data_IF_855975955008
#
_entry.id   IF_855975955008
#
_cell.length_a   1.000
_cell.length_b   1.000
_cell.length_c   1.000
_cell.angle_alpha   90.00
_cell.angle_beta   90.00
_cell.angle_gamma   90.00
#
_symmetry.space_group_name_H-M   'P 1'
#
loop_
_entity.id
_entity.type
_entity.pdbx_description
1 polymer ?
#
# COMPACT_ATOMS: atom_id res chain seq x y z
N UNK A 1 26.57 8.71 -12.24
CA UNK A 1 24.94 9.51 -12.84
C UNK A 1 25.53 11.01 -11.96
N UNK A 2 25.98 11.82 -12.46
CA UNK A 2 26.45 13.52 -11.92
C UNK A 2 24.17 13.81 -10.95
N UNK A 3 24.44 14.04 -9.71
CA UNK A 3 23.42 14.70 -9.58
C UNK A 3 23.64 16.44 -9.61
N UNK A 4 22.73 16.39 -10.49
CA UNK A 4 22.67 18.07 -10.55
C UNK A 4 22.09 18.66 -9.63
N UNK A 5 22.93 19.14 -8.90
CA UNK A 5 22.21 20.57 -7.77
C UNK A 5 21.45 21.32 -8.43
N UNK A 6 20.37 21.74 -8.47
CA UNK A 6 19.78 22.98 -8.62
C UNK A 6 20.02 23.61 -7.32
N UNK A 7 20.96 24.45 -7.70
CA UNK A 7 21.05 25.87 -7.57
C UNK A 7 19.60 26.57 -7.11
N UNK A 8 18.93 26.89 -6.55
CA UNK A 8 18.48 27.84 -5.97
C UNK A 8 18.63 29.31 -5.62
N UNK A 9 18.60 29.76 -7.17
CA UNK A 9 18.88 31.40 -6.87
C UNK A 9 18.08 32.04 -6.29
N UNK A 10 17.93 32.77 -5.33
CA UNK A 10 16.80 33.53 -4.91
C UNK A 10 17.55 34.95 -5.22
N UNK A 11 16.74 35.64 -6.56
CA UNK A 11 17.05 36.54 -6.93
C UNK A 11 16.39 37.75 -5.72
N UNK A 12 16.59 38.61 -5.12
CA UNK A 12 15.88 39.17 -4.14
C UNK A 12 15.44 40.48 -5.42
N UNK A 13 13.81 40.27 -5.24
CA UNK A 13 12.86 40.95 -5.93
C UNK A 13 11.50 40.87 -5.83
N UNK A 14 10.91 41.45 -5.13
CA UNK A 14 9.38 41.72 -5.07
C UNK A 14 8.80 40.80 -4.31
N UNK A 15 7.92 41.04 -2.88
CA UNK A 15 7.67 40.76 -1.96
C UNK A 15 6.35 39.53 -2.05
N UNK A 16 6.19 38.96 -3.76
CA UNK A 16 5.39 37.45 -3.70
C UNK A 16 5.65 36.47 -3.98
N UNK A 17 7.26 36.06 -4.39
CA UNK A 17 7.95 34.93 -4.56
C UNK A 17 7.92 34.43 -3.12
N UNK A 18 8.42 34.61 -2.23
CA UNK A 18 8.69 34.50 -0.94
C UNK A 18 7.54 33.85 -0.27
N UNK A 19 5.90 33.86 -0.51
CA UNK A 19 5.22 33.66 -0.06
C UNK A 19 4.37 32.11 -0.71
N UNK A 20 5.16 31.91 -2.13
CA UNK A 20 5.03 30.74 -2.93
C UNK A 20 6.02 29.63 -2.38
N UNK A 21 6.79 30.50 -2.33
CA UNK A 21 8.33 28.86 -2.04
C UNK A 21 8.35 28.80 -0.32
N UNK A 22 7.55 29.23 0.33
CA UNK A 22 7.08 28.98 2.21
C UNK A 22 6.02 28.32 1.82
N UNK A 23 4.78 28.84 0.99
CA UNK A 23 3.77 27.91 0.84
C UNK A 23 3.70 26.24 -0.09
N UNK A 24 5.14 26.57 -1.17
CA UNK A 24 5.21 24.94 -1.06
C UNK A 24 5.93 23.96 -0.44
N UNK A 25 7.21 24.67 0.23
CA UNK A 25 7.94 23.88 1.29
C UNK A 25 7.28 23.90 2.44
N UNK A 26 6.00 24.53 3.01
CA UNK A 26 5.36 24.37 3.75
C UNK A 26 3.91 22.84 3.57
N UNK A 27 3.33 22.90 2.25
CA UNK A 27 2.59 22.14 1.72
C UNK A 27 3.24 20.64 1.74
N UNK A 28 4.82 20.60 1.29
CA UNK A 28 5.74 19.56 1.44
C UNK A 28 5.60 18.90 3.14
N UNK A 29 5.55 19.90 3.80
CA UNK A 29 5.37 19.19 5.20
C UNK A 29 4.31 18.46 5.99
N UNK A 30 3.59 18.74 5.39
CA UNK A 30 1.59 18.60 5.49
C UNK A 30 1.66 17.44 4.40
N UNK A 31 2.25 17.48 3.56
CA UNK A 31 2.22 16.04 2.63
C UNK A 31 2.75 15.03 3.75
N UNK A 32 3.92 15.27 3.96
CA UNK A 32 4.90 14.15 4.60
C UNK A 32 3.88 13.76 5.87
N UNK A 33 3.76 14.78 6.37
CA UNK A 33 2.97 14.97 7.78
C UNK A 33 2.00 13.67 7.75
N UNK A 34 1.20 13.86 6.65
CA UNK A 34 -0.16 13.39 6.30
C UNK A 34 -0.33 12.33 5.92
N UNK A 35 1.07 11.49 5.35
CA UNK A 35 1.16 10.39 4.62
C UNK A 35 1.87 9.70 6.03
N UNK A 36 2.97 9.81 6.94
CA UNK A 36 3.23 9.44 8.14
C UNK A 36 1.86 9.14 8.88
N UNK A 37 1.17 9.66 8.86
CA UNK A 37 0.15 8.68 9.65
C UNK A 37 -0.88 8.10 9.27
N UNK A 38 -0.85 7.83 7.73
CA UNK A 38 -1.57 6.76 7.24
C UNK A 38 -0.72 6.07 7.50
N UNK A 39 0.06 5.79 7.12
CA UNK A 39 1.45 4.66 7.44
C UNK A 39 1.57 4.38 8.65
N UNK A 40 1.15 4.99 9.68
CA UNK A 40 1.34 4.63 11.50
C UNK A 40 0.63 3.31 11.39
N UNK A 41 1.69 2.75 12.60
CA UNK A 41 1.20 1.89 13.16
C UNK A 41 -0.15 1.60 14.07
N UNK A 42 -1.09 1.99 14.23
CA UNK A 42 -1.95 2.38 14.72
C UNK A 42 -2.36 1.09 16.13
N UNK A 43 -2.50 1.60 17.33
CA UNK A 43 -3.03 0.37 18.60
C UNK A 43 -4.45 0.61 18.10
N UNK A 44 -4.89 -0.66 18.33
CA UNK A 44 -6.44 -0.87 18.44
C UNK A 44 -7.45 -1.17 19.90
N UNK A 45 -6.76 -0.75 20.86
CA UNK A 45 -7.44 -0.68 22.34
C UNK A 45 -8.57 -0.47 22.77
N UNK A 46 -9.31 0.19 21.54
CA UNK A 46 -10.88 0.12 21.75
C UNK A 46 -11.84 -0.93 20.48
N UNK A 47 -10.64 -1.73 20.39
CA UNK A 47 -11.33 -2.52 19.18
C UNK A 47 -11.15 -1.95 17.64
N UNK A 48 -11.45 -3.16 16.59
CA UNK A 48 -10.89 -2.73 15.23
C UNK A 48 -12.07 -2.40 14.76
N UNK A 49 -11.90 -1.02 14.13
CA UNK A 49 -13.54 -0.94 13.14
C UNK A 49 -13.06 -1.75 11.77
N UNK A 50 -14.03 -1.36 10.97
CA UNK A 50 -14.11 -1.75 9.41
C UNK A 50 -13.02 -0.73 9.22
N UNK A 51 -13.47 0.44 9.26
CA UNK A 51 -12.30 1.61 8.86
C UNK A 51 -11.03 1.50 8.54
N UNK A 52 -10.42 0.56 9.81
CA UNK A 52 -9.54 0.50 10.38
C UNK A 52 -8.84 -0.87 9.24
N UNK A 53 -9.63 -1.62 8.90
CA UNK A 53 -8.89 -2.62 8.37
C UNK A 53 -9.19 -2.32 6.79
N UNK A 54 -10.02 -1.66 6.17
CA UNK A 54 -9.51 -1.07 4.89
C UNK A 54 -8.73 -0.17 4.97
N UNK A 55 -8.17 0.87 5.90
CA UNK A 55 -6.56 1.33 6.41
C UNK A 55 -5.42 0.66 5.95
N UNK A 56 -5.57 -0.47 6.30
CA UNK A 56 -4.63 -1.71 5.96
C UNK A 56 -4.58 -2.03 4.42
N UNK A 57 -5.45 -2.30 4.22
CA UNK A 57 -6.04 -2.47 2.39
C UNK A 57 -4.82 -1.41 1.35
N UNK A 58 -5.55 -0.11 1.83
CA UNK A 58 -4.93 1.22 1.15
C UNK A 58 -3.79 1.02 0.97
N UNK A 59 -3.29 0.68 1.90
CA UNK A 59 -1.45 0.44 1.86
C UNK A 59 -0.93 -0.53 0.77
N UNK A 60 -2.06 -1.26 0.07
CA UNK A 60 -1.74 -2.31 -1.18
C UNK A 60 -0.71 -1.34 -2.40
N UNK A 61 0.37 -2.40 -2.71
CA UNK A 61 0.73 -1.78 -4.27
C UNK A 61 0.00 -1.35 -5.10
N UNK A 62 0.21 -0.72 -5.64
CA UNK A 62 -0.89 -0.10 -7.29
C UNK A 62 0.07 0.82 -8.03
N UNK A 63 -0.07 0.92 -9.27
CA UNK A 63 0.29 1.48 -10.64
C UNK A 63 0.49 2.85 -10.10
N UNK A 64 1.35 3.51 -10.33
CA UNK A 64 1.42 4.90 -10.28
C UNK A 64 0.79 5.70 -8.74
N UNK A 65 0.56 5.00 -8.06
CA UNK A 65 -0.01 5.44 -6.68
C UNK A 65 -1.74 5.79 -7.17
N UNK A 66 -2.04 5.65 -8.22
CA UNK A 66 -3.37 5.72 -8.31
C UNK A 66 -4.81 5.57 -7.74
N UNK A 67 -4.60 4.24 -6.98
CA UNK A 67 -5.59 3.86 -5.40
C UNK A 67 -6.68 3.14 -6.26
N UNK A 68 -6.78 2.74 -6.98
CA UNK A 68 -8.27 2.82 -8.06
C UNK A 68 -8.98 1.28 -7.62
N UNK A 69 -9.32 1.35 -6.13
CA UNK A 69 -10.45 0.50 -5.76
C UNK A 69 -11.79 1.46 -4.96
N UNK A 70 -12.37 0.90 -4.92
CA UNK A 70 -13.73 0.84 -4.11
C UNK A 70 -13.89 0.00 -3.25
N UNK A 71 -14.25 0.24 -1.66
CA UNK A 71 -14.45 -0.74 -0.83
C UNK A 71 -16.05 -0.91 -0.32
N UNK A 72 -16.78 -1.89 -0.19
CA UNK A 72 -17.83 -1.66 0.09
C UNK A 72 -18.28 -2.62 1.14
N UNK A 73 -18.80 -2.35 2.06
CA UNK A 73 -19.48 -3.12 2.93
C UNK A 73 -20.13 -4.65 2.71
N UNK A 74 -19.82 -5.60 3.31
CA UNK A 74 -21.34 -6.59 2.60
C UNK A 74 -21.37 -7.14 4.67
N UNK A 75 -22.54 -7.83 4.62
CA UNK A 75 -22.55 -8.30 5.61
C UNK A 75 -21.49 -9.87 6.32
N UNK A 76 -21.02 -9.76 5.33
CA UNK A 76 -19.53 -11.06 6.14
C UNK A 76 -18.32 -10.45 5.93
N UNK A 77 -17.86 -9.39 5.56
CA UNK A 77 -17.01 -8.91 5.58
C UNK A 77 -16.77 -7.39 4.42
N UNK A 78 -16.10 -7.13 2.87
CA UNK A 78 -15.89 -6.17 2.29
C UNK A 78 -16.05 -6.86 0.40
N UNK A 79 -16.70 -6.43 -0.22
CA UNK A 79 -16.71 -6.57 -1.41
C UNK A 79 -15.21 -5.35 -2.32
N UNK A 80 -14.41 -5.35 -2.92
CA UNK A 80 -13.43 -4.86 -3.40
C UNK A 80 -13.74 -4.58 -5.14
N UNK A 81 -14.38 -3.41 -5.48
CA UNK A 81 -14.79 -3.08 -6.88
C UNK A 81 -13.93 -2.10 -7.42
N UNK A 82 -13.62 -1.97 -9.25
CA UNK A 82 -12.54 -1.56 -9.73
C UNK A 82 -13.09 0.00 -9.81
N UNK A 83 -12.36 0.98 -9.24
CA UNK A 83 -12.51 2.44 -9.31
C UNK A 83 -12.06 3.22 -10.84
N UNK A 84 -12.67 2.89 -11.77
CA UNK A 84 -12.30 3.56 -13.35
C UNK A 84 -11.73 5.09 -13.90
N UNK A 85 -13.17 6.07 -12.79
CA UNK A 85 -12.05 7.31 -12.22
C UNK A 85 -11.16 7.67 -12.20
N UNK A 86 -10.23 5.97 -11.89
CA UNK A 86 -8.46 6.36 -11.54
C UNK A 86 -7.72 5.41 -12.25
N UNK A 87 -8.82 4.76 -13.24
CA UNK A 87 -7.87 3.90 -14.50
C UNK A 87 -6.26 4.74 -15.19
N UNK A 88 -5.55 4.05 -15.51
CA UNK A 88 -4.51 4.89 -16.61
C UNK A 88 -4.66 4.60 -17.56
N UNK A 89 -5.25 4.60 -18.96
CA UNK A 89 -5.62 4.49 -20.00
C UNK A 89 -4.01 4.43 -21.14
N UNK A 90 -3.54 5.41 -20.86
CA UNK A 90 -2.31 5.39 -21.40
C UNK A 90 -0.90 3.83 -20.92
N UNK A 91 -0.71 3.87 -19.66
CA UNK A 91 0.31 3.13 -19.26
C UNK A 91 -0.46 1.46 -18.34
N UNK A 92 -1.82 1.44 -18.94
CA UNK A 92 -2.22 0.52 -18.40
C UNK A 92 -4.03 0.35 -19.22
N UNK A 93 -3.48 0.13 -20.24
CA UNK A 93 -4.90 0.13 -21.70
C UNK A 93 -6.01 -0.93 -21.74
N UNK A 94 -5.67 -2.05 -20.75
CA UNK A 94 -6.43 -3.08 -20.68
C UNK A 94 -7.08 -3.14 -19.09
N UNK A 95 -6.69 -2.18 -17.96
CA UNK A 95 -6.66 -2.24 -16.70
C UNK A 95 -5.86 -3.30 -16.25
N UNK A 96 -5.25 -3.92 -16.60
CA UNK A 96 -4.16 -4.97 -16.12
C UNK A 96 -4.27 -5.08 -14.44
N UNK A 97 -3.30 -3.69 -14.63
CA UNK A 97 -2.61 -2.62 -13.29
C UNK A 97 -4.24 -2.72 -12.87
N UNK A 98 -4.96 -2.41 -12.85
CA UNK A 98 -6.13 -1.66 -11.97
C UNK A 98 -6.51 -3.22 -11.29
N UNK A 99 -6.96 -4.09 -12.02
CA UNK A 99 -7.16 -5.40 -11.17
C UNK A 99 -6.05 -6.10 -10.49
N UNK A 100 -4.73 -5.89 -10.71
CA UNK A 100 -3.84 -6.45 -10.21
C UNK A 100 -3.64 -5.33 -8.87
N UNK A 101 -3.88 -4.78 -8.79
CA UNK A 101 -4.10 -3.53 -7.25
C UNK A 101 -5.36 -3.95 -6.68
N UNK A 102 -6.11 -4.64 -7.25
CA UNK A 102 -7.43 -4.47 -6.25
C UNK A 102 -6.71 -6.33 -5.99
N UNK A 103 -6.25 -7.15 -5.72
CA UNK A 103 -5.81 -8.48 -5.48
C UNK A 103 -5.03 -8.09 -4.80
N UNK A 104 -4.10 -7.27 -4.52
CA UNK A 104 -2.98 -6.69 -3.54
C UNK A 104 -3.21 -5.83 -2.16
N UNK A 105 -4.72 -5.02 -2.84
CA UNK A 105 -5.45 -4.71 -1.39
C UNK A 105 -6.43 -5.71 -0.91
N UNK A 106 -7.06 -6.68 -1.76
CA UNK A 106 -7.40 -7.80 -1.07
C UNK A 106 -6.71 -8.79 -0.23
N UNK A 107 -5.52 -8.62 -0.13
CA UNK A 107 -4.18 -9.87 0.57
C UNK A 107 -4.23 -8.51 1.59
N UNK A 108 -3.70 -6.89 1.35
CA UNK A 108 -3.84 -6.30 2.79
C UNK A 108 -4.89 -6.45 3.29
N UNK A 109 -6.30 -6.72 3.15
CA UNK A 109 -7.23 -6.87 3.79
C UNK A 109 -7.33 -8.43 4.25
N UNK A 110 -7.08 -9.51 4.19
CA UNK A 110 -6.93 -10.75 4.39
C UNK A 110 -6.32 -11.08 5.58
N UNK A 111 -4.88 -9.97 5.66
CA UNK A 111 -4.04 -10.11 6.53
C UNK A 111 -4.74 -9.06 7.58
N UNK A 112 -5.46 -7.42 7.21
CA UNK A 112 -5.51 -7.50 8.08
C UNK A 112 -6.58 -8.08 9.02
N UNK A 113 -7.63 -8.98 8.66
CA UNK A 113 -8.81 -9.46 9.45
C UNK A 113 -7.81 -10.49 10.68
N UNK A 114 -6.48 -11.07 11.10
CA UNK A 114 -5.98 -11.45 11.48
C UNK A 114 -5.60 -10.85 12.89
N UNK A 115 -5.48 -9.13 12.77
CA UNK A 115 -5.01 -8.77 14.30
C UNK A 115 -6.27 -8.75 14.88
N UNK A 116 -7.72 -9.16 14.59
CA UNK A 116 -8.83 -9.78 15.37
C UNK A 116 -8.94 -11.24 15.57
N UNK A 117 -7.84 -11.95 14.90
CA UNK A 117 -7.78 -13.51 15.35
C UNK A 117 -9.32 -13.77 14.18
N UNK A 118 -9.27 -13.41 13.39
CA UNK A 118 -10.23 -13.88 12.02
C UNK A 118 -9.39 -14.30 10.80
N UNK A 119 -10.06 -15.55 10.51
CA UNK A 119 -9.70 -16.38 9.15
C UNK A 119 -10.68 -15.42 8.05
N UNK A 120 -9.71 -15.45 7.13
CA UNK A 120 -10.16 -14.68 6.01
C UNK A 120 -10.08 -15.99 4.40
N UNK A 121 -11.61 -15.91 3.73
CA UNK A 121 -11.54 -15.76 2.14
C UNK A 121 -12.17 -15.26 1.68
N UNK A 122 -11.49 -15.29 0.33
CA UNK A 122 -11.80 -14.86 -1.20
C UNK A 122 -12.47 -15.16 -2.16
N UNK A 123 -13.49 -14.77 -2.62
CA UNK A 123 -13.88 -14.82 -3.93
C UNK A 123 -13.82 -14.04 -5.24
N UNK A 124 -13.69 -13.89 -6.55
CA UNK A 124 -13.89 -13.63 -7.10
C UNK A 124 -15.21 -13.41 -8.11
N UNK A 125 -16.08 -12.51 -8.18
CA UNK A 125 -17.83 -12.31 -8.65
C UNK A 125 -17.25 -11.38 -10.19
N UNK A 126 -17.19 -12.31 -11.03
CA UNK A 126 -16.73 -11.58 -12.34
C UNK A 126 -17.99 -11.04 -12.70
N UNK A 127 -19.24 -10.47 -12.48
CA UNK A 127 -20.31 -9.86 -12.45
C UNK A 127 -20.08 -8.34 -12.81
N UNK A 128 -20.83 -7.47 -13.83
CA UNK A 128 -20.31 -6.51 -14.02
C UNK A 128 -18.90 -5.94 -14.25
N UNK A 129 -18.84 -5.47 -13.89
CA UNK A 129 -16.88 -4.71 -14.04
C UNK A 129 -16.24 -5.82 -13.11
N UNK A 130 -16.58 -7.03 -12.49
CA UNK A 130 -15.77 -7.79 -11.86
C UNK A 130 -15.45 -6.86 -10.15
N UNK A 131 -15.80 -7.88 -9.10
CA UNK A 131 -15.40 -7.37 -7.79
C UNK A 131 -14.66 -9.02 -6.73
N UNK A 132 -13.75 -8.72 -5.81
CA UNK A 132 -13.19 -9.40 -5.26
C UNK A 132 -14.42 -9.16 -3.50
N UNK A 133 -14.56 -10.96 -3.57
CA UNK A 133 -15.04 -10.78 -2.06
C UNK A 133 -14.07 -11.40 -1.28
N UNK A 134 -14.22 -10.64 -0.09
CA UNK A 134 -13.28 -10.72 1.53
C UNK A 134 -14.02 -11.20 2.29
N UNK A 135 -14.41 -11.95 2.68
CA UNK A 135 -15.15 -12.73 3.81
C UNK A 135 -14.57 -12.66 5.11
N UNK A 136 -14.67 -12.77 6.14
CA UNK A 136 -14.23 -12.48 7.32
C UNK A 136 -14.93 -14.36 8.29
N UNK A 137 -14.25 -14.92 8.66
CA UNK A 137 -14.09 -16.22 9.11
C UNK A 137 -14.48 -16.13 10.68
N UNK A 138 -15.04 -17.37 11.21
CA UNK A 138 -15.24 -17.01 12.44
C UNK A 138 -14.44 -17.61 13.29
N UNK A 139 -13.36 -18.70 12.45
CA UNK A 139 -11.76 -19.52 13.54
C UNK A 139 -11.11 -18.38 13.85
N UNK A 140 -10.44 -18.87 15.27
CA UNK A 140 -9.46 -18.44 15.88
C UNK A 140 -7.87 -18.78 15.07
N UNK A 141 -8.01 -17.50 14.20
CA UNK A 141 -6.83 -17.48 13.45
C UNK A 141 -5.77 -16.61 13.87
N UNK A 142 -4.33 -17.72 14.21
CA UNK A 142 -3.20 -16.75 14.51
C UNK A 142 -2.88 -15.69 13.62
N UNK A 143 -2.72 -14.67 14.44
CA UNK A 143 -1.80 -13.42 13.70
C UNK A 143 -0.95 -13.90 12.62
N UNK A 144 -1.02 -13.11 11.45
CA UNK A 144 0.21 -13.30 10.49
C UNK A 144 1.16 -12.42 10.53
N UNK A 145 2.32 -13.20 10.84
CA UNK A 145 3.49 -12.34 10.71
C UNK A 145 3.66 -10.96 9.60
N UNK A 146 3.33 -10.66 8.54
CA UNK A 146 3.22 -10.13 7.52
C UNK A 146 2.20 -8.82 7.83
N UNK A 147 1.01 -8.96 8.85
CA UNK A 147 0.24 -7.83 8.90
C UNK A 147 1.17 -6.40 9.67
N UNK A 148 2.21 -7.04 10.78
CA UNK A 148 3.21 -5.91 10.61
C UNK A 148 4.05 -5.38 9.29
N UNK A 149 4.00 -5.71 8.66
CA UNK A 149 5.24 -5.75 7.59
C UNK A 149 4.43 -4.37 6.78
N UNK A 150 2.77 -4.56 6.97
CA UNK A 150 2.18 -3.72 5.61
C UNK A 150 2.28 -2.35 5.75
N UNK A 151 2.40 -1.64 7.45
CA UNK A 151 3.02 -0.10 7.45
C UNK A 151 4.08 0.00 7.09
N UNK A 152 4.91 -1.07 7.11
CA UNK A 152 6.93 -0.44 6.96
C UNK A 152 6.92 -0.57 5.74
N UNK A 153 6.39 -1.26 4.91
CA UNK A 153 6.45 -1.75 3.85
C UNK A 153 6.74 -0.04 2.72
N UNK A 154 7.70 -0.16 1.86
CA UNK A 154 7.33 0.90 0.80
C UNK A 154 8.32 0.91 -0.46
N UNK A 155 7.87 1.55 -1.41
CA UNK A 155 8.53 1.54 -3.09
C UNK A 155 10.09 2.19 -2.69
N UNK A 156 10.96 1.96 -3.23
CA UNK A 156 12.25 2.27 -2.65
C UNK A 156 13.11 2.19 -3.51
N UNK A 157 13.29 3.19 -4.07
CA UNK A 157 14.44 3.57 -5.92
C UNK A 157 15.47 4.75 -5.23
N UNK A 158 16.05 4.44 -4.80
CA UNK A 158 17.10 4.40 -4.19
C UNK A 158 18.51 3.55 -4.41
N UNK A 159 19.60 4.33 -4.66
CA UNK A 159 20.63 2.62 -4.27
C UNK A 159 20.58 1.72 -3.76
N UNK A 160 21.00 0.83 -3.46
CA UNK A 160 21.18 -0.09 -2.57
C UNK A 160 22.60 -0.34 -2.15
N UNK A 161 22.81 -0.75 -1.05
CA UNK A 161 24.38 -0.64 -0.62
C UNK A 161 25.00 -2.17 -1.19
N UNK A 162 24.42 -3.16 -1.85
CA UNK A 162 24.87 -4.30 -1.99
C UNK A 162 25.17 -5.38 -1.08
N UNK A 163 24.82 -4.78 0.01
CA UNK A 163 25.35 -6.06 1.64
C UNK A 163 24.19 -6.91 1.46
N UNK A 164 25.15 -8.09 0.97
CA UNK A 164 23.99 -9.73 1.10
C UNK A 164 23.16 -9.90 2.16
N UNK A 165 21.63 -9.70 2.44
CA UNK A 165 21.34 -9.76 3.14
C UNK A 165 21.13 -11.59 3.67
N UNK A 166 22.32 -11.47 4.93
CA UNK A 166 22.68 -13.16 5.17
C UNK A 166 21.51 -14.21 4.30
N UNK A 167 22.11 -14.58 3.30
CA UNK A 167 21.13 -14.67 2.58
C UNK A 167 20.33 -16.16 2.50
N UNK A 168 20.78 -17.34 3.10
CA UNK A 168 19.64 -18.44 3.15
C UNK A 168 18.76 -18.73 3.79
N UNK A 169 18.56 -17.51 4.99
CA UNK A 169 17.50 -17.87 6.09
C UNK A 169 16.40 -17.16 5.48
N UNK A 170 16.71 -15.76 5.37
CA UNK A 170 15.64 -14.78 4.56
C UNK A 170 14.83 -15.56 3.36
N UNK A 171 15.63 -16.33 2.56
CA UNK A 171 14.62 -16.45 1.30
C UNK A 171 13.83 -18.29 1.87
N UNK A 172 14.68 -18.56 2.36
CA UNK A 172 13.60 -19.98 3.14
C UNK A 172 12.49 -19.22 4.20
N UNK A 173 12.78 -18.15 4.64
CA UNK A 173 11.51 -17.78 5.33
C UNK A 173 10.28 -16.46 4.44
N UNK A 174 11.14 -16.39 3.51
CA UNK A 174 9.81 -15.65 2.38
C UNK A 174 9.40 -16.83 1.69
N UNK A 175 9.84 -18.11 1.39
CA UNK A 175 9.31 -19.04 0.53
C UNK A 175 8.22 -19.61 1.57
N UNK A 176 8.30 -19.43 2.85
CA UNK A 176 7.57 -19.80 4.01
C UNK A 176 6.35 -19.03 3.82
N UNK A 177 6.38 -17.97 4.08
CA UNK A 177 5.49 -16.51 3.94
C UNK A 177 4.95 -17.18 2.97
N UNK A 178 5.49 -16.91 1.67
CA UNK A 178 4.46 -16.44 0.07
C UNK A 178 3.90 -18.29 -0.20
N UNK A 179 4.51 -19.33 0.52
CA UNK A 179 3.49 -20.91 0.89
C UNK A 179 3.72 -21.10 -0.65
N UNK A 180 5.14 -21.37 -0.88
CA UNK A 180 5.72 -21.56 -2.18
C UNK A 180 6.26 -23.08 -1.81
N UNK A 181 6.25 -23.76 -0.82
CA UNK A 181 7.05 -24.94 -1.11
C UNK A 181 8.54 -25.16 -1.20
N UNK A 182 8.86 -26.29 -1.74
CA UNK A 182 9.99 -26.24 -2.44
C UNK A 182 10.09 -26.02 -4.15
N UNK A 183 9.11 -24.99 -4.48
CA UNK A 183 8.96 -24.13 -5.74
C UNK A 183 10.20 -23.54 -5.71
N UNK A 184 11.31 -23.99 -7.32
CA UNK A 184 12.65 -22.85 -7.10
C UNK A 184 11.91 -21.10 -7.64
N UNK A 185 11.60 -20.29 -6.44
CA UNK A 185 11.45 -18.84 -6.97
C UNK A 185 13.03 -18.26 -7.32
N UNK A 186 12.82 -18.14 -8.49
CA UNK A 186 13.91 -17.35 -9.42
C UNK A 186 13.57 -16.25 -8.98
N UNK A 187 13.22 -15.56 -7.55
CA UNK A 187 13.62 -14.42 -7.90
C UNK A 187 14.50 -13.19 -7.69
N UNK A 188 15.09 -12.51 -8.70
CA UNK A 188 15.90 -11.37 -8.84
C UNK A 188 15.68 -10.59 -7.53
N UNK A 189 16.12 -11.10 -6.25
CA UNK A 189 16.16 -9.83 -5.28
C UNK A 189 17.59 -9.21 -5.12
N UNK A 190 17.61 -7.91 -5.62
CA UNK A 190 18.60 -6.95 -5.38
C UNK A 190 18.65 -6.44 -3.98
N UNK A 191 19.34 -7.42 -3.06
CA UNK A 191 19.27 -7.54 -1.39
C UNK A 191 20.03 -6.53 -1.34
N UNK A 192 19.77 -5.54 0.04
CA UNK A 192 21.04 -4.36 0.56
C UNK A 192 19.72 -3.39 1.38
N UNK A 193 20.67 -2.39 1.95
CA UNK A 193 20.37 -1.19 2.45
C UNK A 193 20.01 -0.16 1.37
N UNK A 194 18.89 0.42 1.47
CA UNK A 194 18.90 1.35 1.14
C UNK A 194 18.47 2.51 1.99
N UNK A 195 18.83 4.31 1.23
CA UNK A 195 18.33 5.04 1.94
C UNK A 195 16.90 5.25 2.13
N UNK A 196 15.89 5.60 3.04
CA UNK A 196 14.62 5.26 2.58
C UNK A 196 14.04 6.76 1.89
N UNK A 197 12.78 6.56 1.28
CA UNK A 197 12.35 7.51 0.60
C UNK A 197 11.09 7.82 1.37
N UNK A 198 10.53 9.16 0.94
CA UNK A 198 9.51 9.72 1.77
C UNK A 198 7.51 8.80 1.40
N UNK A 199 7.29 8.57 2.40
CA UNK A 199 6.37 7.79 2.21
C UNK A 199 5.04 8.39 1.18
N UNK A 200 4.60 7.24 0.13
CA UNK A 200 3.89 7.70 -0.65
C UNK A 200 2.33 8.38 -0.12
N UNK A 201 1.72 9.00 -0.86
CA UNK A 201 0.38 9.41 0.47
C UNK A 201 -0.71 8.64 -0.34
N UNK A 202 -1.54 8.55 0.82
CA UNK A 202 -2.58 7.63 0.19
C UNK A 202 -4.13 8.59 0.36
N UNK A 203 -5.30 8.03 -0.35
CA UNK A 203 -6.42 8.82 -0.14
C UNK A 203 -7.07 8.62 1.00
N UNK A 204 -7.97 9.32 1.63
CA UNK A 204 -8.54 9.56 2.76
C UNK A 204 -9.43 8.11 2.65
N UNK A 205 -9.55 7.63 3.89
CA UNK A 205 -10.14 5.39 3.80
C UNK A 205 -11.44 6.28 3.29
N UNK A 206 -11.81 7.41 3.95
CA UNK A 206 -13.46 7.41 3.75
C UNK A 206 -13.74 7.82 2.39
N UNK A 207 -12.93 8.35 1.56
CA UNK A 207 -13.17 7.98 0.29
C UNK A 207 -12.55 7.42 -0.86
N UNK A 208 -12.06 5.94 -0.53
CA UNK A 208 -12.65 4.47 -0.89
C UNK A 208 -13.74 3.96 -0.48
N UNK A 209 -14.32 4.26 0.80
CA UNK A 209 -15.22 3.38 1.09
C UNK A 209 -16.70 4.18 0.44
N UNK A 210 -17.35 2.92 -0.29
CA UNK A 210 -18.94 3.34 -0.69
C UNK A 210 -19.72 2.87 -0.25
N UNK A 211 -21.11 3.43 -0.01
CA UNK A 211 -21.86 2.13 0.46
C UNK A 211 -22.50 0.78 -0.09
N UNK A 212 -23.45 0.06 0.55
CA UNK A 212 -23.35 -1.00 0.22
C UNK A 212 -24.35 -0.82 -0.81
#
# INVERSE_FOLDING_TARGET
MQRRSFVVVVRAGVAADVGAGVHWLARSRDHQAAAATLWSRRSFASGVEFADLVRRATLAANRHNAQPWHFQPTPTGVAIAPGFARSLPVADAHNHHLYTSLGCAAENRMLAVRVVGRSSETAFDPAGAGRIEVAGGRDDAARHALVDAIPDRQCTRSDYDGRLLGAADRVRQLGALLRVGDRRVDLLVCYGHAAPMPRSQRRPVRDAIIAA
#
